data_IF_638696255031
#
_entry.id   IF_638696255031
#
_cell.length_a   1.000
_cell.length_b   1.000
_cell.length_c   1.000
_cell.angle_alpha   90.00
_cell.angle_beta   90.00
_cell.angle_gamma   90.00
#
_symmetry.space_group_name_H-M   'P 1'
#
loop_
_entity.id
_entity.type
_entity.pdbx_description
1 polymer ?
#
# COMPACT_ATOMS: atom_id res chain seq x y z
N UNK A 1 33.76 43.58 30.69
CA UNK A 1 32.48 43.30 30.65
C UNK A 1 31.70 41.85 30.84
N UNK A 2 31.20 42.07 32.04
CA UNK A 2 30.67 40.28 32.34
C UNK A 2 29.15 40.57 31.71
N UNK A 3 29.09 39.14 30.62
CA UNK A 3 27.64 39.23 29.99
C UNK A 3 26.89 38.48 31.11
N UNK A 4 25.51 39.05 30.50
CA UNK A 4 24.60 38.72 31.96
C UNK A 4 23.59 37.60 31.13
N UNK A 5 24.19 36.20 31.74
CA UNK A 5 23.93 35.18 30.68
C UNK A 5 22.38 34.86 31.90
N UNK A 6 21.38 34.85 31.26
CA UNK A 6 19.90 34.79 31.79
C UNK A 6 19.40 33.27 31.59
N UNK A 7 19.52 32.57 32.24
CA UNK A 7 19.30 30.85 32.59
C UNK A 7 17.62 31.04 32.46
N UNK A 8 16.84 30.04 31.96
CA UNK A 8 15.76 29.51 31.60
C UNK A 8 15.06 28.83 33.00
N UNK A 9 13.80 29.28 32.93
CA UNK A 9 13.29 29.42 34.21
C UNK A 9 12.90 28.07 34.19
N UNK A 10 12.22 27.10 35.03
CA UNK A 10 11.94 25.75 35.19
C UNK A 10 10.33 26.14 34.92
N UNK A 11 9.77 27.08 35.42
CA UNK A 11 8.11 27.23 34.78
C UNK A 11 8.22 27.43 32.58
N UNK A 12 9.40 27.93 32.72
CA UNK A 12 9.47 28.26 31.15
C UNK A 12 9.15 26.86 30.48
N UNK A 13 10.20 26.12 31.40
CA UNK A 13 10.26 24.57 30.52
C UNK A 13 9.10 23.61 30.39
N UNK A 14 8.56 23.83 31.98
CA UNK A 14 7.20 23.09 31.97
C UNK A 14 6.09 23.38 31.30
N UNK A 15 6.05 24.70 30.87
CA UNK A 15 4.68 25.09 30.12
C UNK A 15 4.83 24.65 28.93
N UNK A 16 6.29 24.69 28.37
CA UNK A 16 6.56 23.82 27.09
C UNK A 16 6.38 22.70 26.79
N UNK A 17 6.42 21.99 27.80
CA UNK A 17 6.37 20.19 27.59
C UNK A 17 4.93 20.36 28.00
N UNK A 18 4.07 20.67 28.31
CA UNK A 18 2.43 20.90 28.37
C UNK A 18 1.94 21.14 27.51
N UNK A 19 2.37 22.03 26.37
CA UNK A 19 1.47 22.35 25.22
C UNK A 19 2.13 21.61 24.09
N UNK A 20 3.89 21.00 23.86
CA UNK A 20 3.78 19.87 23.40
C UNK A 20 2.90 18.83 23.61
N UNK A 21 3.09 18.60 24.88
CA UNK A 21 1.91 17.18 25.59
C UNK A 21 0.56 17.27 24.56
N UNK A 22 -0.29 18.72 25.05
CA UNK A 22 -1.67 18.05 24.11
C UNK A 22 -1.68 18.41 23.02
N UNK A 23 -0.40 19.20 22.20
CA UNK A 23 -0.91 19.00 20.60
C UNK A 23 -0.06 17.65 20.15
N UNK A 24 0.50 16.85 20.96
CA UNK A 24 0.91 15.49 20.37
C UNK A 24 0.09 14.36 20.34
N UNK A 25 -0.79 14.45 21.53
CA UNK A 25 -1.57 14.07 21.98
C UNK A 25 -2.95 13.55 21.16
N UNK A 26 -3.52 14.69 20.16
CA UNK A 26 -3.98 15.12 19.06
C UNK A 26 -3.75 15.07 17.63
N UNK A 27 -2.64 14.89 17.65
CA UNK A 27 -1.75 15.25 16.46
C UNK A 27 -1.55 13.78 16.34
N UNK A 28 -0.94 12.99 16.85
CA UNK A 28 -0.53 11.20 16.87
C UNK A 28 -1.42 10.28 16.57
N UNK A 29 -2.55 9.90 16.67
CA UNK A 29 -4.11 9.36 16.39
C UNK A 29 -4.00 10.13 14.70
N UNK A 30 -4.49 11.11 14.44
CA UNK A 30 -4.31 11.71 13.46
C UNK A 30 -3.50 11.14 12.46
N UNK A 31 -2.18 11.34 12.34
CA UNK A 31 -0.91 11.12 11.74
C UNK A 31 -0.62 9.40 11.67
N UNK A 32 -1.31 8.87 12.52
CA UNK A 32 -1.25 7.25 12.34
C UNK A 32 -1.96 7.16 11.49
N UNK A 33 -3.79 7.38 11.45
CA UNK A 33 -4.70 7.45 10.78
C UNK A 33 -4.57 7.70 9.05
N UNK A 34 -3.67 8.95 8.94
CA UNK A 34 -3.11 9.37 7.30
C UNK A 34 -2.00 8.53 7.06
N UNK A 35 -1.24 8.21 7.82
CA UNK A 35 -0.10 7.20 7.13
C UNK A 35 -1.03 5.75 7.39
N UNK A 36 -1.90 5.24 7.73
CA UNK A 36 -3.25 4.22 6.93
C UNK A 36 -3.61 4.28 5.85
N UNK A 37 -4.09 5.40 5.67
CA UNK A 37 -5.11 5.81 4.18
C UNK A 37 -3.63 6.04 3.49
N UNK A 38 -2.95 6.47 3.50
CA UNK A 38 -1.81 6.82 2.65
C UNK A 38 -1.31 5.29 2.00
N UNK A 39 -0.91 3.92 2.81
CA UNK A 39 -0.66 2.75 2.86
C UNK A 39 -2.35 2.08 1.88
N UNK A 40 -3.14 2.58 2.00
CA UNK A 40 -4.10 1.45 1.41
C UNK A 40 -4.35 2.31 -0.26
N UNK A 41 -4.02 3.71 -0.06
CA UNK A 41 -4.24 4.47 -1.42
C UNK A 41 -2.56 3.55 -2.64
N UNK A 42 -1.49 3.31 -1.95
CA UNK A 42 -0.84 2.22 -1.92
C UNK A 42 -1.00 1.37 -2.75
N UNK A 43 -1.61 0.45 -1.82
CA UNK A 43 -2.41 -0.85 -2.32
C UNK A 43 -3.37 -0.71 -3.35
N UNK A 44 -4.04 0.50 -3.80
CA UNK A 44 -4.90 0.48 -5.09
C UNK A 44 -3.96 0.78 -5.96
N UNK A 45 -3.23 1.67 -5.68
CA UNK A 45 -2.16 1.66 -6.97
C UNK A 45 -0.99 0.50 -7.20
N UNK A 46 -0.74 -0.51 -6.61
CA UNK A 46 -0.15 -1.34 -6.67
C UNK A 46 -1.01 -2.41 -7.83
N UNK A 47 -2.74 -2.50 -7.09
CA UNK A 47 -3.77 -3.23 -8.17
C UNK A 47 -3.68 -2.34 -9.40
N UNK A 48 -3.78 -1.61 -9.43
CA UNK A 48 -3.85 -0.63 -10.89
C UNK A 48 -2.48 -1.35 -11.71
N UNK A 49 -1.71 -0.83 -10.92
CA UNK A 49 0.16 -1.40 -11.93
C UNK A 49 -0.19 -3.06 -12.17
N UNK A 50 -0.78 -3.88 -11.05
CA UNK A 50 -1.21 -5.81 -11.36
C UNK A 50 -2.12 -5.62 -12.95
N UNK A 51 -3.28 -4.83 -12.48
CA UNK A 51 -4.08 -4.72 -13.82
C UNK A 51 -3.69 -4.23 -15.26
N UNK A 52 -2.87 -3.24 -15.44
CA UNK A 52 -2.09 -3.36 -16.18
C UNK A 52 -0.97 -4.47 -16.75
N UNK A 53 -0.45 -4.94 -15.91
CA UNK A 53 0.27 -6.05 -16.11
C UNK A 53 -0.43 -7.18 -16.78
N UNK A 54 -1.47 -7.16 -16.50
CA UNK A 54 -2.41 -8.71 -16.59
C UNK A 54 -2.98 -8.45 -18.56
N UNK A 55 -3.56 -6.75 -18.09
CA UNK A 55 -4.22 -6.89 -19.24
C UNK A 55 -2.66 -6.46 -20.71
N UNK A 56 -1.78 -6.07 -20.35
CA UNK A 56 -0.61 -6.59 -21.39
C UNK A 56 -0.33 -7.82 -22.03
N UNK A 57 -0.16 -8.46 -20.64
CA UNK A 57 -0.08 -10.11 -21.10
C UNK A 57 -1.47 -10.47 -21.82
N UNK A 58 -2.32 -10.26 -21.33
CA UNK A 58 -3.74 -10.88 -22.23
C UNK A 58 -3.63 -9.72 -23.94
N UNK A 59 -2.84 -9.35 -24.23
CA UNK A 59 -2.89 -8.84 -25.24
C UNK A 59 -1.49 -9.34 -26.38
N UNK A 60 -0.54 -9.77 -25.62
CA UNK A 60 0.11 -10.42 -26.23
C UNK A 60 0.07 -11.75 -26.24
N UNK A 61 -1.21 -12.69 -25.41
CA UNK A 61 -1.94 -14.16 -25.95
C UNK A 61 -3.32 -14.08 -26.36
N UNK A 62 -3.52 -13.34 -26.99
CA UNK A 62 -4.98 -13.23 -28.20
C UNK A 62 -5.92 -13.33 -27.24
N UNK A 63 -6.08 -12.45 -25.97
CA UNK A 63 -6.73 -12.00 -25.43
C UNK A 63 -7.18 -13.37 -24.35
N UNK A 64 -6.18 -13.79 -23.85
CA UNK A 64 -6.17 -14.54 -22.83
C UNK A 64 -5.77 -14.39 -22.06
N UNK A 65 -6.23 -14.23 -20.82
CA UNK A 65 -6.11 -14.07 -19.06
C UNK A 65 -4.99 -14.43 -18.57
N UNK A 66 -3.77 -14.11 -17.76
CA UNK A 66 -2.50 -15.04 -17.25
C UNK A 66 -3.57 -15.97 -15.95
N UNK A 67 -3.39 -17.19 -15.61
CA UNK A 67 -3.43 -18.11 -14.58
C UNK A 67 -2.21 -18.17 -13.81
N UNK A 68 -1.70 -18.73 -12.63
CA UNK A 68 -1.04 -18.37 -11.69
C UNK A 68 0.29 -19.24 -12.42
N UNK A 69 0.01 -20.33 -13.38
CA UNK A 69 1.38 -20.70 -14.04
C UNK A 69 2.04 -19.32 -14.45
N UNK A 70 1.44 -18.25 -15.03
CA UNK A 70 2.15 -17.50 -16.07
C UNK A 70 2.70 -16.11 -15.05
N UNK A 71 2.34 -16.36 -13.75
CA UNK A 71 2.79 -15.11 -12.84
C UNK A 71 4.35 -14.62 -12.96
N UNK A 72 5.27 -15.75 -13.68
CA UNK A 72 6.64 -14.93 -14.37
C UNK A 72 6.17 -14.08 -15.17
N UNK A 73 5.78 -14.16 -15.91
CA UNK A 73 5.51 -13.39 -17.45
C UNK A 73 4.34 -11.97 -16.92
N UNK A 74 3.39 -12.14 -15.88
CA UNK A 74 3.02 -11.43 -15.63
C UNK A 74 3.80 -9.91 -14.73
N UNK A 75 5.38 -10.73 -14.34
CA UNK A 75 5.71 -9.89 -13.11
C UNK A 75 6.69 -9.09 -14.40
N UNK A 76 7.50 -9.81 -15.27
CA UNK A 76 7.91 -8.81 -16.24
C UNK A 76 7.39 -7.76 -17.20
N UNK A 77 5.77 -8.07 -16.85
CA UNK A 77 5.10 -6.86 -17.75
C UNK A 77 4.72 -5.89 -16.92
N UNK A 78 5.35 -5.60 -15.52
CA UNK A 78 5.18 -4.83 -14.66
C UNK A 78 6.39 -3.70 -15.14
N UNK A 79 5.91 -1.82 -14.36
CA UNK A 79 7.23 -1.11 -14.67
C UNK A 79 8.41 -1.38 -14.33
N UNK A 80 8.14 -1.69 -13.03
CA UNK A 80 9.66 -2.35 -12.53
C UNK A 80 10.35 -3.86 -12.62
N UNK A 81 9.48 -4.80 -13.44
CA UNK A 81 9.92 -6.34 -13.72
C UNK A 81 9.81 -6.82 -12.68
N UNK A 82 8.89 -6.13 -11.71
CA UNK A 82 8.90 -6.57 -9.75
C UNK A 82 7.69 -6.88 -9.57
N UNK A 83 7.29 -7.57 -8.63
CA UNK A 83 5.95 -7.39 -8.13
C UNK A 83 6.16 -5.53 -6.89
N UNK A 84 5.04 -4.82 -7.30
CA UNK A 84 5.17 -3.55 -6.26
C UNK A 84 5.18 -4.06 -4.49
N UNK A 85 6.14 -3.12 -4.02
CA UNK A 85 6.51 -2.78 -2.65
C UNK A 85 5.01 -3.51 -2.03
N UNK A 86 5.38 -4.00 -0.74
CA UNK A 86 3.96 -3.76 0.35
C UNK A 86 4.52 -2.62 1.15
N UNK A 87 3.18 -1.76 1.02
CA UNK A 87 3.08 -0.66 1.78
C UNK A 87 3.27 -0.87 3.41
N UNK A 88 2.60 -1.41 3.78
CA UNK A 88 2.54 -2.21 5.21
C UNK A 88 3.64 -3.28 5.68
N UNK A 89 4.47 -3.43 4.99
CA UNK A 89 5.08 -4.68 5.61
C UNK A 89 7.03 -4.16 4.84
N UNK A 90 6.96 -3.33 4.19
CA UNK A 90 8.03 -3.20 3.38
C UNK A 90 8.73 -4.02 2.27
N UNK A 91 7.73 -5.20 2.08
CA UNK A 91 8.40 -6.61 1.32
C UNK A 91 8.87 -6.05 0.29
N UNK A 92 9.53 -6.14 -0.61
CA UNK A 92 9.78 -5.91 -2.28
C UNK A 92 9.10 -7.48 -2.76
N UNK A 93 9.07 -7.05 -4.36
CA UNK A 93 8.71 -8.50 -5.28
C UNK A 93 7.85 -9.32 -4.38
N UNK A 94 7.02 -9.44 -3.43
CA UNK A 94 6.08 -9.91 -2.68
C UNK A 94 5.00 -10.46 -3.76
N UNK A 95 5.06 -11.62 -4.23
CA UNK A 95 4.38 -12.03 -5.13
C UNK A 95 2.66 -12.18 -5.08
N UNK A 96 1.96 -11.65 -5.93
CA UNK A 96 0.39 -11.16 -6.33
C UNK A 96 -0.02 -12.83 -5.77
N UNK A 97 -1.26 -13.45 -5.23
CA UNK A 97 -1.96 -14.01 -5.08
C UNK A 97 -2.80 -14.72 -6.25
N UNK A 98 -3.23 -15.81 -6.61
CA UNK A 98 -3.96 -16.24 -7.98
C UNK A 98 -4.96 -17.18 -7.37
N UNK A 99 -5.97 -17.29 -7.38
CA UNK A 99 -7.35 -17.84 -7.20
C UNK A 99 -7.48 -17.84 -5.64
N UNK A 100 -6.94 -17.19 -4.56
CA UNK A 100 -7.22 -17.10 -3.45
C UNK A 100 -7.59 -15.27 -3.03
N UNK A 101 -8.23 -14.95 -2.25
CA UNK A 101 -8.93 -13.32 -1.75
C UNK A 101 -7.20 -13.33 -1.09
N UNK A 102 -6.85 -11.93 -1.02
CA UNK A 102 -5.61 -11.89 -0.26
C UNK A 102 -6.50 -11.44 1.31
N UNK A 103 -5.67 -12.01 2.29
CA UNK A 103 -5.89 -12.21 3.60
C UNK A 103 -5.17 -11.34 4.67
N UNK A 104 -4.15 -10.76 4.15
CA UNK A 104 -3.21 -9.90 4.73
C UNK A 104 -2.86 -8.36 4.65
N UNK A 105 -2.87 -7.04 5.40
CA UNK A 105 -2.68 -6.09 4.82
C UNK A 105 -1.38 -5.71 3.61
N UNK A 106 -1.55 -4.99 2.36
CA UNK A 106 -1.01 -5.13 1.30
C UNK A 106 -0.71 -5.80 0.80
N UNK A 107 -1.40 -7.02 0.12
CA UNK A 107 -1.22 -7.54 -0.33
C UNK A 107 -2.68 -7.80 -1.23
N UNK A 108 -2.44 -8.48 -2.29
CA UNK A 108 -3.01 -8.25 -3.92
C UNK A 108 -3.09 -9.34 -4.50
N UNK A 109 -4.05 -9.31 -4.98
CA UNK A 109 -4.28 -10.67 -6.24
C UNK A 109 -5.84 -10.77 -6.66
N UNK A 110 -5.61 -12.00 -7.91
CA UNK A 110 -6.48 -11.68 -9.03
C UNK A 110 -7.15 -13.24 -8.18
N UNK A 111 -8.38 -13.08 -7.98
CA UNK A 111 -9.58 -13.89 -8.12
C UNK A 111 -11.15 -13.58 -8.15
N UNK A 112 -12.31 -14.09 -8.88
CA UNK A 112 -11.64 -15.24 -9.66
C UNK A 112 -10.45 -15.05 -10.74
N UNK A 113 -9.60 -15.98 -10.89
CA UNK A 113 -8.94 -15.62 -12.75
C UNK A 113 -9.22 -17.24 -13.59
N UNK A 114 -10.11 -16.62 -14.61
CA UNK A 114 -10.18 -17.69 -15.38
C UNK A 114 -9.08 -17.18 -16.75
N UNK A 115 -8.85 -17.83 -17.74
CA UNK A 115 -8.64 -17.78 -19.20
C UNK A 115 -9.27 -16.54 -19.83
N UNK A 116 -11.04 -16.04 -19.74
CA UNK A 116 -11.57 -15.19 -19.88
C UNK A 116 -11.76 -14.22 -19.18
N UNK A 117 -12.08 -14.09 -17.85
CA UNK A 117 -11.99 -13.08 -17.33
C UNK A 117 -11.02 -13.07 -15.44
N UNK A 118 -10.83 -11.99 -14.72
CA UNK A 118 -10.14 -11.33 -13.61
C UNK A 118 -10.78 -10.21 -12.96
N UNK A 119 -10.86 -10.86 -11.38
CA UNK A 119 -11.10 -10.05 -10.74
C UNK A 119 -9.78 -9.62 -9.92
N UNK A 120 -9.45 -8.25 -9.46
CA UNK A 120 -8.05 -7.83 -8.57
C UNK A 120 -9.14 -7.71 -6.98
N UNK A 121 -8.36 -8.09 -6.37
CA UNK A 121 -8.73 -7.44 -4.85
C UNK A 121 -7.39 -7.41 -4.75
N UNK A 122 -7.42 -6.18 -3.48
CA UNK A 122 -6.51 -5.94 -2.53
C UNK A 122 -6.46 -5.84 -0.80
N UNK A 123 -6.22 -5.64 -0.07
CA UNK A 123 -6.38 -6.01 1.24
C UNK A 123 -5.58 -4.96 1.91
N UNK A 124 -6.84 -3.78 2.71
CA UNK A 124 -6.31 -2.54 3.36
C UNK A 124 -5.47 -3.15 4.63
N UNK A 125 -5.70 -1.92 5.57
CA UNK A 125 -5.35 -2.20 7.18
C UNK A 125 -5.76 -3.53 7.85
N UNK A 126 -7.06 -3.91 7.68
CA UNK A 126 -8.20 -4.76 8.24
C UNK A 126 -9.11 -5.58 7.18
N UNK A 127 -9.04 -5.38 6.23
CA UNK A 127 -10.22 -5.49 5.51
C UNK A 127 -9.58 -5.97 3.82
N UNK A 128 -10.58 -6.37 2.89
CA UNK A 128 -10.02 -6.69 1.65
C UNK A 128 -10.92 -5.12 1.49
N UNK A 129 -10.57 -4.24 0.36
CA UNK A 129 -10.59 -3.05 0.09
C UNK A 129 -11.85 -3.25 -1.12
N UNK A 130 -12.34 -2.41 -0.77
CA UNK A 130 -14.13 -1.82 -1.70
C UNK A 130 -13.76 -1.90 -2.97
N UNK A 131 -12.54 -1.33 -3.91
CA UNK A 131 -11.83 -1.37 -5.25
C UNK A 131 -11.87 -2.81 -5.80
N UNK A 132 -12.95 -3.16 -6.72
CA UNK A 132 -12.62 -4.89 -7.10
C UNK A 132 -11.95 -4.06 -8.67
N UNK A 133 -11.07 -4.71 -9.42
CA UNK A 133 -11.30 -4.28 -10.78
C UNK A 133 -11.11 -5.48 -11.14
N UNK A 134 -12.40 -5.36 -12.61
CA UNK A 134 -12.71 -6.30 -13.17
C UNK A 134 -11.51 -6.01 -14.35
N UNK A 135 -11.87 -7.34 -15.34
CA UNK A 135 -11.52 -7.02 -16.97
C UNK A 135 -12.50 -6.34 -17.57
N UNK A 136 -12.30 -5.18 -18.43
CA UNK A 136 -13.62 -4.36 -19.09
C UNK A 136 -14.64 -4.79 -19.69
#
# INVERSE_FOLDING_TARGET
MLKNTKGFTLIELMIVVVIIGILAAIAIPNFIAMQDRARESSVKANMHSFQLAIEDFATKTAGVYPVAADAAAVKLNMPSGTFPTNPFTGVVDEAALWGADPAAPGRYGANPVTTSSYTIKGYGKAALLGLQLTNG
#
